data_IF_669589320734
#
_entry.id   IF_669589320734
#
_cell.length_a   1.000
_cell.length_b   1.000
_cell.length_c   1.000
_cell.angle_alpha   90.00
_cell.angle_beta   90.00
_cell.angle_gamma   90.00
#
_symmetry.space_group_name_H-M   'P 1'
#
loop_
_entity.id
_entity.type
_entity.pdbx_description
1 polymer ?
#
# COMPACT_ATOMS: atom_id res chain seq x y z
N UNK A 1 21.28 -18.40 25.49
CA UNK A 1 20.22 -18.25 24.87
C UNK A 1 19.56 -17.90 25.10
N UNK A 2 18.43 -17.03 24.80
CA UNK A 2 17.39 -16.03 25.61
C UNK A 2 16.73 -16.68 24.70
N UNK A 3 15.38 -17.33 25.84
CA UNK A 3 14.20 -18.00 24.36
C UNK A 3 13.53 -16.87 24.04
N UNK A 4 12.83 -16.81 23.00
CA UNK A 4 12.05 -15.61 22.14
C UNK A 4 10.89 -16.80 22.58
N UNK A 5 9.72 -15.59 23.19
CA UNK A 5 8.31 -15.68 23.46
C UNK A 5 7.62 -15.35 22.84
N UNK A 6 6.85 -15.49 22.23
CA UNK A 6 5.31 -14.80 21.66
C UNK A 6 4.40 -14.24 22.83
N UNK A 7 3.90 -13.03 22.58
CA UNK A 7 2.43 -12.28 23.46
C UNK A 7 1.51 -13.23 22.33
N UNK A 8 0.47 -13.42 23.27
CA UNK A 8 -1.09 -13.42 22.58
C UNK A 8 -1.71 -12.34 22.58
N UNK A 9 -2.40 -11.84 21.75
CA UNK A 9 -3.43 -10.80 21.35
C UNK A 9 -4.60 -11.77 20.96
N UNK A 10 -5.91 -11.65 21.56
CA UNK A 10 -6.60 -11.96 21.32
C UNK A 10 -7.65 -11.02 20.42
N UNK A 11 -8.57 -11.20 19.34
CA UNK A 11 -9.28 -10.21 18.84
C UNK A 11 -10.70 -10.57 18.33
N UNK A 12 -12.06 -10.43 19.83
CA UNK A 12 -13.01 -10.89 19.61
C UNK A 12 -14.18 -10.99 18.73
N UNK A 13 -14.03 -9.62 17.68
CA UNK A 13 -14.72 -9.31 16.55
C UNK A 13 -14.20 -10.29 15.91
N UNK A 14 -13.38 -10.91 15.41
CA UNK A 14 -12.55 -11.70 14.30
C UNK A 14 -12.55 -13.39 14.96
N UNK A 15 -12.49 -13.22 16.02
CA UNK A 15 -12.46 -14.71 16.37
C UNK A 15 -10.44 -15.02 16.63
N UNK A 16 -10.03 -14.13 16.31
CA UNK A 16 -8.47 -14.30 15.52
C UNK A 16 -7.88 -13.95 17.44
N UNK A 17 -6.60 -14.97 17.24
CA UNK A 17 -5.27 -14.66 17.76
C UNK A 17 -4.28 -14.62 16.90
N UNK A 18 -3.68 -13.47 17.26
CA UNK A 18 -2.40 -12.91 16.93
C UNK A 18 -0.97 -12.99 18.08
N UNK A 19 -0.47 -13.70 17.64
CA UNK A 19 1.26 -13.64 18.59
C UNK A 19 1.98 -13.00 17.93
N UNK A 20 2.45 -12.35 18.84
CA UNK A 20 3.68 -11.13 18.25
C UNK A 20 4.81 -11.36 19.20
N UNK A 21 5.96 -11.00 19.14
CA UNK A 21 7.22 -10.86 19.64
C UNK A 21 8.08 -9.71 18.99
N UNK A 22 8.92 -8.87 19.69
CA UNK A 22 10.38 -8.22 18.99
C UNK A 22 11.41 -8.77 19.47
N UNK A 23 12.25 -9.33 18.15
CA UNK A 23 13.35 -9.79 18.50
C UNK A 23 14.23 -9.25 18.71
N UNK A 24 15.77 -9.51 19.32
CA UNK A 24 16.76 -8.37 20.40
C UNK A 24 16.99 -7.51 18.73
N UNK A 25 17.41 -8.25 17.59
CA UNK A 25 17.52 -7.22 16.30
C UNK A 25 16.55 -6.26 16.16
N UNK A 26 15.69 -6.48 16.68
CA UNK A 26 14.43 -5.48 16.40
C UNK A 26 13.26 -5.71 15.34
N UNK A 27 13.93 -6.73 15.10
CA UNK A 27 13.04 -7.13 13.85
C UNK A 27 11.28 -7.64 14.96
N UNK A 28 10.01 -7.03 14.48
CA UNK A 28 8.74 -7.44 14.97
C UNK A 28 8.28 -8.60 14.27
N UNK A 29 8.14 -9.22 14.85
CA UNK A 29 6.98 -10.91 14.57
C UNK A 29 6.29 -10.84 14.98
N UNK A 30 4.90 -11.72 13.92
CA UNK A 30 3.58 -11.73 14.21
C UNK A 30 3.21 -12.75 13.53
N UNK A 31 2.37 -13.63 14.34
CA UNK A 31 2.33 -15.03 13.85
C UNK A 31 0.21 -14.97 14.18
N UNK A 32 -0.46 -15.46 13.04
CA UNK A 32 -1.76 -15.86 13.07
C UNK A 32 -1.66 -17.65 12.86
N UNK A 33 -1.72 -18.51 13.62
CA UNK A 33 -2.41 -19.66 13.70
C UNK A 33 -3.47 -19.59 12.66
N UNK A 34 -3.91 -20.25 11.68
CA UNK A 34 -5.19 -20.69 10.93
C UNK A 34 -5.24 -22.55 10.31
N UNK A 35 -5.50 -22.94 11.60
CA UNK A 35 -4.95 -24.15 11.14
C UNK A 35 -6.28 -25.26 10.32
N UNK A 36 -7.42 -24.37 9.71
CA UNK A 36 -7.85 -25.00 8.78
C UNK A 36 -7.36 -24.89 7.52
N UNK A 37 -6.11 -24.41 7.12
CA UNK A 37 -5.27 -24.29 5.84
C UNK A 37 -4.37 -24.90 5.61
N UNK A 38 -4.47 -25.61 4.86
CA UNK A 38 -3.32 -26.17 4.43
C UNK A 38 -1.88 -25.64 4.10
N UNK A 39 -2.03 -24.38 4.30
CA UNK A 39 -1.07 -22.89 3.36
C UNK A 39 -0.58 -22.28 4.38
N UNK A 40 0.49 -21.94 4.37
CA UNK A 40 1.07 -20.54 5.09
C UNK A 40 1.80 -19.59 4.48
N UNK A 41 1.45 -18.42 4.67
CA UNK A 41 1.98 -17.12 4.21
C UNK A 41 2.90 -16.48 4.70
N UNK A 42 4.19 -16.10 4.15
CA UNK A 42 4.87 -15.66 5.19
C UNK A 42 5.13 -14.37 3.98
N UNK A 43 5.24 -12.83 5.22
CA UNK A 43 5.28 -11.72 4.79
C UNK A 43 6.39 -10.57 5.49
N UNK A 44 7.42 -10.57 4.83
CA UNK A 44 8.82 -9.41 5.35
C UNK A 44 7.99 -8.40 4.55
N UNK A 45 7.65 -7.40 5.30
CA UNK A 45 8.17 -5.93 5.22
C UNK A 45 9.11 -5.07 5.42
N UNK A 46 9.41 -3.90 4.31
CA UNK A 46 10.30 -3.39 5.28
C UNK A 46 9.51 -1.80 4.74
N UNK A 47 9.55 -0.95 5.63
CA UNK A 47 9.26 -0.12 5.88
C UNK A 47 9.93 1.37 4.55
N UNK A 48 10.45 1.08 3.66
CA UNK A 48 10.60 1.71 2.51
C UNK A 48 10.01 1.77 1.20
N UNK A 49 9.09 2.68 1.12
CA UNK A 49 8.48 2.89 -0.44
C UNK A 49 9.08 4.18 -1.67
N UNK A 50 8.09 4.64 -2.61
CA UNK A 50 8.55 4.99 -3.84
C UNK A 50 8.89 6.36 -3.72
N UNK A 51 8.33 6.80 -2.07
CA UNK A 51 7.88 8.22 -1.49
C UNK A 51 9.45 8.30 -0.80
N UNK A 52 10.14 7.76 -0.41
CA UNK A 52 11.09 7.63 0.85
C UNK A 52 12.68 8.00 -0.56
N UNK A 53 12.56 8.46 -1.19
CA UNK A 53 13.45 8.45 -2.12
C UNK A 53 14.66 9.56 -1.84
N UNK A 54 13.80 10.91 -0.78
CA UNK A 54 14.15 11.35 0.41
C UNK A 54 14.34 11.34 1.75
N UNK A 55 15.60 11.40 2.40
CA UNK A 55 15.11 11.15 3.97
C UNK A 55 16.56 11.88 4.53
N UNK A 56 17.04 12.17 5.69
CA UNK A 56 17.97 12.82 6.15
C UNK A 56 18.74 10.89 7.04
N UNK A 57 19.69 10.91 6.91
CA UNK A 57 20.47 9.99 7.22
C UNK A 57 21.25 10.46 8.50
N UNK A 58 20.83 10.03 10.12
CA UNK A 58 21.79 11.36 11.28
C UNK A 58 23.47 10.77 11.15
N UNK A 59 23.72 10.00 10.30
CA UNK A 59 25.22 9.73 9.92
C UNK A 59 25.53 10.36 8.59
N UNK A 60 24.69 10.79 7.92
CA UNK A 60 25.39 10.66 6.32
C UNK A 60 24.50 12.42 6.14
N UNK A 61 23.78 12.70 6.71
CA UNK A 61 22.99 14.20 6.71
C UNK A 61 21.62 13.76 5.57
N UNK A 62 21.54 15.00 4.84
CA UNK A 62 20.28 14.76 4.01
C UNK A 62 20.80 13.46 2.49
N UNK A 63 19.75 12.78 1.80
CA UNK A 63 19.92 12.03 0.69
C UNK A 63 19.16 11.91 -0.10
N UNK A 64 19.21 12.19 -1.21
CA UNK A 64 18.52 12.39 -2.66
C UNK A 64 18.80 11.30 -3.64
N UNK A 65 18.07 10.18 -3.76
CA UNK A 65 18.34 9.56 -4.82
C UNK A 65 17.23 9.30 -5.96
N UNK A 66 17.64 8.67 -7.07
CA UNK A 66 16.66 8.55 -8.14
C UNK A 66 15.33 7.83 -7.93
N UNK A 67 13.70 8.58 -8.51
CA UNK A 67 12.65 7.89 -8.21
C UNK A 67 12.81 6.46 -8.70
N UNK A 68 12.23 5.76 -8.24
CA UNK A 68 12.17 4.41 -8.74
C UNK A 68 13.23 3.29 -7.95
N UNK A 69 13.81 3.67 -7.41
CA UNK A 69 14.89 3.39 -6.14
C UNK A 69 14.34 1.82 -5.32
N UNK A 70 12.79 2.60 -4.84
CA UNK A 70 12.42 1.14 -3.79
C UNK A 70 12.38 0.10 -4.55
N UNK A 71 11.33 0.40 -5.81
CA UNK A 71 11.39 -0.71 -6.82
C UNK A 71 12.36 -1.25 -7.36
N UNK A 72 13.19 -0.84 -8.27
CA UNK A 72 14.43 -1.23 -8.22
C UNK A 72 15.64 -1.88 -7.45
N UNK A 73 15.27 -1.51 -5.96
CA UNK A 73 15.78 -2.67 -5.02
C UNK A 73 15.14 -3.78 -5.01
N UNK A 74 13.62 -3.51 -5.19
CA UNK A 74 12.77 -5.28 -5.04
C UNK A 74 12.87 -6.43 -6.13
N UNK A 75 13.07 -5.76 -7.23
CA UNK A 75 14.17 -6.62 -8.56
C UNK A 75 15.05 -7.58 -7.93
N UNK A 76 16.18 -6.66 -7.43
CA UNK A 76 17.54 -6.61 -7.45
C UNK A 76 17.75 -7.65 -5.90
N UNK A 77 16.88 -7.52 -5.43
CA UNK A 77 17.41 -8.73 -4.04
C UNK A 77 16.82 -10.23 -4.45
N UNK A 78 16.09 -10.34 -5.73
CA UNK A 78 16.11 -11.72 -6.01
C UNK A 78 17.25 -11.92 -7.34
N UNK A 79 18.44 -11.41 -7.04
CA UNK A 79 19.84 -11.69 -8.10
C UNK A 79 20.53 -12.09 -6.82
N UNK A 80 20.91 -13.81 -6.59
CA UNK A 80 22.23 -14.00 -5.58
C UNK A 80 23.26 -13.79 -6.40
N UNK A 81 24.60 -13.67 -5.61
CA UNK A 81 25.96 -13.33 -5.71
C UNK A 81 26.39 -13.70 -6.92
N UNK A 82 25.70 -15.61 -7.33
CA UNK A 82 26.69 -16.28 -8.82
C UNK A 82 25.03 -16.28 -9.66
N UNK A 83 24.80 -15.03 -9.86
CA UNK A 83 23.47 -14.30 -10.93
C UNK A 83 22.01 -15.49 -10.65
N UNK A 84 22.12 -16.43 -9.76
CA UNK A 84 20.99 -17.62 -9.13
C UNK A 84 19.44 -16.80 -8.71
N UNK A 85 18.49 -17.25 -9.71
CA UNK A 85 17.33 -16.59 -9.25
C UNK A 85 16.70 -17.44 -7.79
N UNK A 86 16.63 -16.01 -6.82
CA UNK A 86 15.68 -16.37 -5.67
C UNK A 86 14.37 -16.97 -5.74
N UNK A 87 13.88 -17.12 -6.70
CA UNK A 87 12.22 -17.29 -7.18
C UNK A 87 12.35 -19.08 -7.38
N UNK A 88 13.48 -19.10 -8.08
CA UNK A 88 13.89 -20.64 -8.22
C UNK A 88 14.08 -21.50 -6.98
N UNK A 89 15.12 -20.89 -5.79
CA UNK A 89 15.30 -21.00 -4.72
C UNK A 89 14.29 -22.23 -4.01
N UNK A 90 12.75 -20.84 -4.20
CA UNK A 90 11.53 -21.00 -2.98
C UNK A 90 10.89 -21.97 -4.41
N UNK A 91 10.68 -21.99 -5.45
CA UNK A 91 10.30 -23.32 -6.32
C UNK A 91 10.38 -24.32 -6.25
N UNK A 92 11.87 -24.68 -5.80
CA UNK A 92 12.58 -25.92 -5.28
C UNK A 92 12.24 -26.06 -3.72
N UNK A 93 11.51 -25.99 -3.04
CA UNK A 93 10.95 -25.94 -2.12
C UNK A 93 9.29 -26.04 -2.64
N UNK A 94 9.09 -26.21 -3.24
CA UNK A 94 7.36 -26.32 -3.68
C UNK A 94 6.89 -25.05 -2.82
N UNK A 95 7.04 -23.78 -2.79
CA UNK A 95 6.49 -22.30 -2.21
C UNK A 95 6.36 -21.52 -3.51
N UNK A 96 5.49 -20.45 -3.71
CA UNK A 96 5.69 -19.64 -4.35
C UNK A 96 5.87 -18.45 -3.92
N UNK A 97 6.82 -17.27 -4.74
CA UNK A 97 7.09 -16.10 -4.10
C UNK A 97 7.26 -15.49 -4.65
N UNK A 98 7.29 -13.50 -3.93
CA UNK A 98 6.18 -12.44 -4.92
C UNK A 98 7.01 -11.67 -3.93
N UNK A 99 7.25 -10.44 -4.77
CA UNK A 99 7.08 -8.71 -3.75
C UNK A 99 6.12 -8.05 -4.65
N UNK A 100 6.45 -6.90 -4.06
CA UNK A 100 5.68 -5.33 -4.35
C UNK A 100 6.30 -4.22 -3.54
N UNK A 101 6.03 -3.71 -4.40
CA UNK A 101 6.51 -1.77 -3.88
C UNK A 101 5.50 -0.75 -3.86
N UNK A 102 5.21 -0.38 -2.45
CA UNK A 102 4.14 0.66 -2.86
C UNK A 102 4.81 2.17 -2.18
N UNK A 103 3.68 2.72 -2.28
CA UNK A 103 4.42 3.95 -1.78
C UNK A 103 5.21 4.33 -0.14
N UNK A 104 4.65 3.59 0.60
CA UNK A 104 5.39 3.67 1.96
C UNK A 104 6.15 2.79 2.49
N UNK A 105 5.65 1.71 1.76
CA UNK A 105 6.70 -0.14 1.92
C UNK A 105 7.02 -1.09 0.59
N UNK A 106 8.20 -1.83 1.15
CA UNK A 106 8.26 -2.85 0.42
C UNK A 106 8.01 -4.22 0.58
N UNK A 107 7.45 -4.90 0.49
CA UNK A 107 7.08 -6.48 0.87
C UNK A 107 7.34 -7.70 0.11
N UNK A 108 7.94 -8.37 0.77
CA UNK A 108 8.68 -9.59 -0.40
C UNK A 108 7.51 -11.31 0.68
N UNK A 109 7.51 -12.05 0.15
CA UNK A 109 6.76 -12.92 0.78
C UNK A 109 6.30 -13.50 0.05
N UNK A 110 6.47 -15.42 0.91
CA UNK A 110 6.08 -16.81 -0.16
C UNK A 110 4.89 -17.26 0.49
N UNK A 111 4.14 -18.35 -0.09
CA UNK A 111 3.07 -19.14 0.25
C UNK A 111 3.69 -20.36 -0.13
N UNK A 112 3.38 -21.59 1.08
CA UNK A 112 4.13 -22.91 0.76
C UNK A 112 3.23 -23.64 1.93
N UNK A 113 3.22 -25.27 1.35
CA UNK A 113 2.22 -25.94 1.89
C UNK A 113 3.00 -26.88 3.03
N UNK A 114 5.07 -27.10 2.42
CA UNK A 114 5.36 -27.60 3.59
C UNK A 114 7.02 -26.31 3.42
N UNK A 115 7.56 -27.42 4.43
CA UNK A 115 9.22 -27.15 4.37
C UNK A 115 9.33 -24.89 4.97
N UNK A 116 8.01 -25.07 5.90
CA UNK A 116 7.95 -23.37 6.71
C UNK A 116 9.38 -22.76 6.64
N UNK A 117 10.28 -23.91 7.43
CA UNK A 117 11.63 -23.40 8.11
C UNK A 117 12.68 -22.83 7.00
N UNK A 118 12.66 -23.57 6.21
CA UNK A 118 13.54 -23.39 5.20
C UNK A 118 12.82 -22.24 4.21
N UNK A 119 11.89 -22.04 4.02
CA UNK A 119 11.50 -21.27 3.13
C UNK A 119 11.40 -19.68 4.17
N UNK A 120 11.82 -19.55 5.45
CA UNK A 120 11.89 -18.13 6.14
C UNK A 120 13.00 -18.15 6.32
N UNK A 121 14.07 -19.53 5.98
CA UNK A 121 15.71 -19.23 5.52
C UNK A 121 16.00 -18.16 4.11
N UNK A 122 15.15 -18.82 3.43
CA UNK A 122 15.47 -18.02 2.15
C UNK A 122 15.03 -16.75 2.24
N UNK A 123 13.56 -16.26 2.88
CA UNK A 123 13.40 -14.83 3.08
C UNK A 123 14.02 -14.16 3.77
N UNK A 124 14.95 -14.64 5.06
CA UNK A 124 16.13 -13.99 5.92
C UNK A 124 17.06 -13.37 4.90
N UNK A 125 17.83 -14.62 4.11
CA UNK A 125 18.71 -14.28 3.04
C UNK A 125 17.95 -13.43 1.77
N UNK A 126 16.91 -13.75 1.24
CA UNK A 126 16.46 -12.23 0.96
C UNK A 126 17.09 -11.13 0.65
N UNK A 127 16.30 -10.59 2.21
CA UNK A 127 16.54 -9.24 2.98
C UNK A 127 17.08 -8.88 3.10
N UNK A 128 18.08 -9.61 4.09
CA UNK A 128 19.61 -9.95 5.05
C UNK A 128 20.73 -9.63 3.44
N UNK A 129 20.93 -9.81 2.49
CA UNK A 129 21.94 -10.12 1.90
C UNK A 129 21.75 -9.37 0.67
N UNK A 130 22.12 -8.69 -0.06
CA UNK A 130 22.39 -7.63 -1.40
C UNK A 130 23.54 -7.88 -2.25
N UNK A 131 23.41 -8.49 -3.49
CA UNK A 131 24.72 -8.12 -4.22
C UNK A 131 24.52 -7.23 -5.49
N UNK A 132 24.75 -6.13 -5.61
CA UNK A 132 24.92 -5.27 -6.82
C UNK A 132 25.91 -5.41 -7.67
N UNK A 133 26.41 -5.58 -8.91
CA UNK A 133 27.29 -5.17 -10.08
C UNK A 133 26.92 -4.07 -11.00
N UNK A 134 27.83 -2.90 -11.40
CA UNK A 134 27.47 -2.55 -12.64
C UNK A 134 26.39 -3.54 -13.84
N UNK A 135 27.21 -4.39 -14.09
CA UNK A 135 26.67 -5.06 -14.85
C UNK A 135 24.59 -5.61 -14.72
N UNK A 136 24.49 -6.15 -13.92
CA UNK A 136 23.27 -6.15 -13.49
C UNK A 136 22.88 -5.53 -13.05
N UNK A 137 22.95 -4.06 -12.93
CA UNK A 137 22.16 -2.73 -12.79
C UNK A 137 21.80 -2.07 -13.80
N UNK A 138 23.07 -2.44 -14.65
CA UNK A 138 22.55 -2.16 -16.42
C UNK A 138 21.22 -2.70 -16.81
N UNK A 139 21.42 -4.31 -16.60
CA UNK A 139 20.61 -5.10 -17.50
C UNK A 139 19.06 -4.82 -16.57
N UNK A 140 19.11 -4.88 -15.62
CA UNK A 140 17.99 -4.51 -14.61
C UNK A 140 17.43 -3.12 -15.08
N UNK A 141 18.04 -1.70 -15.45
CA UNK A 141 17.89 -0.53 -15.99
C UNK A 141 16.63 -1.13 -17.31
N UNK A 142 17.18 -2.29 -18.42
CA UNK A 142 16.19 -2.41 -19.78
C UNK A 142 15.00 -3.18 -19.30
N UNK A 143 15.23 -4.05 -18.21
CA UNK A 143 13.93 -5.01 -17.62
C UNK A 143 12.63 -3.47 -17.04
N UNK A 144 13.15 -3.41 -16.42
CA UNK A 144 12.22 -1.73 -15.77
C UNK A 144 11.69 -0.62 -16.61
N UNK A 145 12.99 -0.44 -17.46
CA UNK A 145 11.97 0.42 -18.76
C UNK A 145 11.19 0.01 -19.45
N UNK A 146 11.34 -1.88 -19.85
CA UNK A 146 10.16 -1.92 -20.58
C UNK A 146 9.01 -2.60 -19.64
N UNK A 147 8.64 -3.04 -18.46
CA UNK A 147 7.81 -2.75 -17.46
C UNK A 147 6.84 -1.75 -17.47
N UNK A 148 8.07 -0.36 -17.32
CA UNK A 148 7.25 0.76 -17.53
C UNK A 148 6.42 1.35 -18.20
N UNK A 149 6.91 1.15 -19.23
CA UNK A 149 6.48 0.84 -21.01
C UNK A 149 5.09 0.72 -21.23
N UNK A 150 4.90 -0.56 -20.26
CA UNK A 150 3.93 -1.32 -20.44
C UNK A 150 2.74 -0.86 -18.95
N UNK A 151 3.01 -0.02 -17.90
CA UNK A 151 2.68 0.81 -17.19
C UNK A 151 1.91 1.85 -18.27
N UNK A 152 2.66 2.35 -18.72
CA UNK A 152 2.35 4.26 -19.57
C UNK A 152 1.19 3.67 -20.48
N UNK A 153 1.43 2.30 -21.39
CA UNK A 153 0.48 2.17 -22.72
C UNK A 153 -1.19 1.43 -21.55
N UNK A 154 -1.20 1.50 -20.16
CA UNK A 154 -2.63 1.06 -19.50
C UNK A 154 -2.67 2.34 -19.07
N UNK A 155 -4.24 2.36 -20.17
CA UNK A 155 -5.07 3.30 -19.22
C UNK A 155 -5.59 3.55 -17.78
N UNK A 156 -5.81 2.48 -17.26
CA UNK A 156 -5.98 3.17 -15.60
C UNK A 156 -4.62 3.35 -15.02
N UNK A 157 -3.80 2.64 -15.09
CA UNK A 157 -2.27 3.32 -14.50
C UNK A 157 -2.04 4.62 -14.81
N UNK A 158 -1.82 4.81 -15.95
CA UNK A 158 -2.01 6.41 -16.79
C UNK A 158 -2.51 7.21 -16.27
N UNK A 159 -3.34 6.80 -16.30
CA UNK A 159 -4.83 7.58 -15.71
C UNK A 159 -4.64 8.20 -14.49
N UNK A 160 -4.47 6.96 -13.22
CA UNK A 160 -4.34 7.02 -11.82
C UNK A 160 -2.66 7.71 -11.43
N UNK A 161 -1.40 7.47 -12.02
CA UNK A 161 -0.38 8.42 -11.74
C UNK A 161 -0.68 10.10 -12.47
N UNK A 162 -1.59 10.34 -13.41
CA UNK A 162 -1.06 11.70 -13.98
C UNK A 162 -2.46 12.23 -13.00
N UNK A 163 -3.04 11.61 -12.46
CA UNK A 163 -3.94 12.34 -11.63
C UNK A 163 -3.06 12.85 -10.10
N UNK A 164 -2.22 11.64 -9.73
CA UNK A 164 -1.20 12.06 -8.69
C UNK A 164 -0.50 13.09 -8.56
N UNK A 165 0.09 13.12 -10.10
CA UNK A 165 1.22 14.22 -10.64
C UNK A 165 0.73 15.79 -9.99
N UNK A 166 -0.71 15.55 -10.93
CA UNK A 166 -2.05 16.77 -10.65
C UNK A 166 -2.08 17.42 -9.04
N UNK A 167 -2.35 16.18 -8.18
CA UNK A 167 -2.87 16.43 -6.96
C UNK A 167 -1.60 16.49 -5.98
N UNK A 168 -0.51 16.26 -6.68
CA UNK A 168 1.20 16.27 -5.57
C UNK A 168 2.38 17.11 -6.87
N UNK A 169 2.06 17.84 -7.73
CA UNK A 169 3.11 18.19 -8.57
C UNK A 169 4.60 18.51 -7.62
N UNK A 170 5.49 18.32 -8.28
CA UNK A 170 6.90 18.23 -7.91
C UNK A 170 7.00 17.38 -6.16
N UNK A 171 6.25 16.68 -6.07
CA UNK A 171 6.59 15.47 -4.84
C UNK A 171 7.34 13.94 -5.68
N UNK A 172 7.68 13.29 -4.67
CA UNK A 172 7.42 11.78 -5.00
C UNK A 172 6.15 11.05 -5.59
N UNK A 173 5.34 11.57 -4.77
CA UNK A 173 3.89 10.84 -5.49
C UNK A 173 3.73 11.50 -6.55
N UNK A 174 3.88 12.17 -7.34
CA UNK A 174 3.99 13.01 -8.99
C UNK A 174 4.71 11.79 -9.17
N UNK A 175 5.49 10.85 -9.47
CA UNK A 175 6.61 9.82 -10.08
C UNK A 175 5.58 8.64 -9.68
N UNK A 176 5.53 7.58 -10.89
CA UNK A 176 5.49 6.17 -10.87
C UNK A 176 6.32 5.79 -9.75
N UNK A 177 5.47 4.56 -9.67
CA UNK A 177 6.48 3.45 -8.24
C UNK A 177 7.25 2.89 -8.78
N UNK A 178 7.28 2.61 -10.21
CA UNK A 178 8.57 1.98 -11.49
C UNK A 178 9.68 3.71 -11.37
N UNK A 179 9.23 4.53 -11.23
CA UNK A 179 10.16 6.01 -11.79
C UNK A 179 9.86 5.85 -12.94
N UNK A 180 10.53 7.39 -13.19
CA UNK A 180 10.98 7.57 -14.54
C UNK A 180 11.87 7.22 -15.61
N UNK A 181 12.09 7.11 -17.40
CA UNK A 181 12.82 7.05 -17.85
C UNK A 181 14.34 7.57 -17.44
N UNK A 182 14.38 8.60 -17.36
CA UNK A 182 15.53 9.27 -16.33
C UNK A 182 15.97 8.97 -15.27
N UNK A 183 15.02 8.48 -14.28
CA UNK A 183 15.22 8.53 -12.85
C UNK A 183 15.99 6.73 -13.38
N UNK A 184 15.07 6.18 -13.66
CA UNK A 184 15.67 4.70 -13.65
C UNK A 184 17.47 4.51 -14.51
N UNK A 185 17.57 5.17 -15.54
CA UNK A 185 19.03 5.27 -16.16
C UNK A 185 19.94 5.64 -15.59
N UNK A 186 19.75 6.74 -14.08
CA UNK A 186 20.63 7.37 -13.07
C UNK A 186 20.55 6.41 -11.74
N UNK A 187 20.09 5.20 -11.58
CA UNK A 187 19.92 4.56 -10.64
C UNK A 187 21.23 3.77 -10.59
N UNK A 188 22.38 3.91 -9.72
CA UNK A 188 23.29 3.25 -9.54
C UNK A 188 23.83 2.41 -8.92
N UNK A 189 24.92 1.56 -8.48
CA UNK A 189 24.95 0.31 -7.84
C UNK A 189 25.42 1.46 -6.40
N UNK A 190 25.73 2.70 -6.29
CA UNK A 190 26.26 3.48 -4.78
C UNK A 190 24.75 3.50 -4.41
N UNK A 191 23.91 3.84 -5.01
CA UNK A 191 22.75 4.18 -4.80
C UNK A 191 21.82 2.93 -4.07
N UNK A 192 21.79 1.99 -4.75
CA UNK A 192 21.06 0.81 -4.28
C UNK A 192 21.69 0.35 -2.92
N UNK A 193 22.87 0.40 -2.88
CA UNK A 193 24.18 -0.28 -1.57
C UNK A 193 23.56 0.57 -0.24
N UNK A 194 23.17 1.93 -0.57
CA UNK A 194 23.15 2.78 0.39
C UNK A 194 21.81 3.11 0.76
N UNK A 195 20.46 2.83 0.13
CA UNK A 195 19.80 2.02 0.39
C UNK A 195 19.12 1.41 1.38
N UNK A 196 19.83 -0.27 0.70
CA UNK A 196 19.71 -1.49 1.48
C UNK A 196 20.41 -1.15 2.70
N UNK A 197 21.53 -0.63 2.54
CA UNK A 197 22.23 -0.29 4.14
C UNK A 197 21.30 0.73 5.15
N UNK A 198 20.57 1.66 4.77
CA UNK A 198 20.06 2.66 5.59
C UNK A 198 18.42 1.85 5.59
N UNK A 199 17.66 1.55 4.96
CA UNK A 199 16.37 0.71 5.19
C UNK A 199 16.15 -0.98 5.51
N UNK A 200 17.16 -1.59 4.66
CA UNK A 200 17.05 -3.04 5.36
C UNK A 200 17.41 -3.46 6.75
N UNK A 201 16.81 -3.08 7.64
CA UNK A 201 17.87 -3.37 9.10
C UNK A 201 16.08 -3.98 9.88
N UNK A 202 16.53 -4.90 10.39
CA UNK A 202 15.12 -5.67 11.10
C UNK A 202 14.80 -4.78 11.77
N UNK A 203 15.10 -3.66 12.21
CA UNK A 203 13.84 -2.69 13.10
C UNK A 203 12.67 -1.61 12.62
N UNK A 204 13.56 -1.98 10.94
CA UNK A 204 12.72 -1.28 10.49
C UNK A 204 12.14 -1.69 9.65
N UNK A 205 11.73 -3.50 10.14
CA UNK A 205 10.92 -4.75 9.42
C UNK A 205 10.44 -5.17 10.13
N UNK A 206 9.31 -5.81 9.58
CA UNK A 206 8.55 -7.08 10.12
C UNK A 206 8.04 -8.26 9.43
N UNK A 207 8.23 -9.48 10.06
CA UNK A 207 7.59 -10.40 9.47
C UNK A 207 6.20 -10.92 10.20
N UNK A 208 5.18 -10.98 9.31
CA UNK A 208 4.02 -11.82 9.74
C UNK A 208 4.15 -13.12 8.73
N UNK A 209 3.35 -13.79 9.51
CA UNK A 209 3.33 -15.27 9.44
C UNK A 209 2.27 -15.65 9.69
N UNK A 210 0.69 -16.49 8.43
CA UNK A 210 -0.31 -16.70 8.51
C UNK A 210 -0.57 -18.03 8.07
N UNK A 211 -1.36 -18.91 8.80
CA UNK A 211 -1.59 -20.18 8.30
C UNK A 211 -1.56 -21.19 9.24
N UNK A 212 -1.26 -22.22 8.64
CA UNK A 212 -1.32 -23.27 9.14
C UNK A 212 0.36 -23.46 10.14
N UNK A 213 0.26 -22.87 11.25
CA UNK A 213 1.94 -22.46 11.83
C UNK A 213 1.55 -23.05 13.01
N UNK A 214 2.70 -24.05 14.15
CA UNK A 214 3.00 -24.36 14.86
C UNK A 214 3.70 -23.56 15.44
N UNK A 215 3.60 -22.19 17.32
CA UNK A 215 3.68 -21.45 17.75
C UNK A 215 5.43 -21.62 17.87
N UNK A 216 4.94 -23.23 18.98
CA UNK A 216 6.20 -23.47 19.41
C UNK A 216 7.62 -23.62 18.52
N UNK A 217 7.13 -24.07 17.06
CA UNK A 217 8.02 -24.43 15.95
C UNK A 217 9.07 -23.22 16.12
N UNK A 218 7.97 -22.17 15.54
CA UNK A 218 8.86 -20.76 15.71
C UNK A 218 9.43 -20.20 16.38
N UNK A 219 8.96 -20.30 17.85
CA UNK A 219 9.56 -19.44 19.05
C UNK A 219 10.86 -20.62 18.96
N UNK A 220 10.66 -22.07 18.66
CA UNK A 220 11.98 -22.54 18.56
C UNK A 220 13.13 -22.11 17.58
N UNK A 221 12.50 -21.80 16.29
CA UNK A 221 13.80 -21.49 15.65
C UNK A 221 14.00 -20.11 15.47
N UNK A 222 13.10 -18.94 16.05
CA UNK A 222 13.95 -17.76 16.24
C UNK A 222 14.53 -17.75 17.46
N UNK A 223 14.65 -18.53 18.54
CA UNK A 223 15.36 -18.96 19.92
C UNK A 223 16.41 -19.30 19.24
N UNK A 224 16.69 -20.19 18.45
CA UNK A 224 17.93 -20.62 17.70
C UNK A 224 19.33 -19.37 16.66
N UNK A 225 18.19 -18.68 16.05
CA UNK A 225 18.57 -17.59 15.42
C UNK A 225 18.82 -16.52 16.04
N UNK A 226 18.59 -16.17 17.38
CA UNK A 226 18.88 -14.96 18.21
C UNK A 226 20.00 -14.37 18.30
N UNK A 227 20.37 -13.33 17.98
CA UNK A 227 21.99 -12.77 18.30
C UNK A 227 21.66 -11.56 18.49
N UNK A 228 22.37 -11.23 19.51
CA UNK A 228 22.21 -9.81 19.75
C UNK A 228 23.11 -9.14 18.65
N UNK A 229 22.55 -7.79 18.18
CA UNK A 229 22.94 -7.01 17.51
C UNK A 229 22.10 -5.32 17.42
N UNK A 230 23.36 -4.54 17.16
CA UNK A 230 23.03 -3.08 17.37
C UNK A 230 21.44 -2.84 16.75
N UNK A 231 20.76 -1.96 17.28
CA UNK A 231 19.66 -1.38 16.61
C UNK A 231 18.80 -0.82 16.42
N UNK A 232 19.51 0.48 15.61
CA UNK A 232 19.32 1.77 15.77
C UNK A 232 19.18 1.89 14.24
N UNK A 233 17.75 2.33 13.99
CA UNK A 233 17.46 3.19 13.04
C UNK A 233 17.85 4.40 12.96
N UNK A 234 18.15 4.86 12.25
CA UNK A 234 19.28 6.54 12.10
C UNK A 234 18.82 7.10 10.96
N UNK A 235 17.36 6.59 9.91
CA UNK A 235 16.63 7.36 8.91
C UNK A 235 15.45 8.30 9.66
N UNK A 236 15.27 9.69 9.29
CA UNK A 236 14.14 10.47 9.37
C UNK A 236 13.75 10.43 7.92
N UNK A 237 12.34 10.22 7.93
CA UNK A 237 11.67 10.41 6.07
C UNK A 237 10.88 11.82 6.28
N UNK A 238 11.64 12.33 5.21
CA UNK A 238 11.24 13.72 4.78
C UNK A 238 9.62 13.82 4.72
N UNK A 239 9.05 14.85 4.90
CA UNK A 239 7.58 15.19 4.78
C UNK A 239 7.99 16.13 3.34
N UNK A 240 6.61 15.72 2.23
CA UNK A 240 5.92 16.41 1.17
C UNK A 240 5.96 18.01 0.91
N UNK A 241 6.55 18.46 0.64
CA UNK A 241 6.95 19.38 0.01
C UNK A 241 5.49 20.01 -0.49
N UNK A 242 4.04 20.55 -0.66
CA UNK A 242 3.17 20.33 -0.97
C UNK A 242 3.08 21.84 -2.02
N UNK A 243 3.07 21.58 -2.97
CA UNK A 243 2.88 22.53 -4.32
C UNK A 243 1.03 22.58 -4.47
N UNK A 244 0.84 23.58 -5.06
CA UNK A 244 -0.39 24.07 -5.35
C UNK A 244 -0.96 23.08 -6.85
N UNK A 245 -1.92 22.35 -6.58
CA UNK A 245 -2.47 21.59 -7.50
C UNK A 245 -2.62 22.00 -8.99
N UNK A 246 -2.58 20.76 -9.97
CA UNK A 246 -3.26 21.57 -11.66
C UNK A 246 -4.64 20.74 -11.70
N UNK A 247 -5.40 21.69 -11.15
CA UNK A 247 -6.85 21.47 -10.96
C UNK A 247 -7.74 20.81 -12.36
N UNK A 248 -7.30 21.11 -13.73
CA UNK A 248 -7.93 20.10 -14.73
C UNK A 248 -6.52 20.09 -15.71
N UNK A 249 -6.78 18.52 -16.18
CA UNK A 249 -5.32 18.27 -17.67
C UNK A 249 -5.93 17.04 -18.15
N UNK A 250 -5.72 16.87 -19.16
CA UNK A 250 -6.30 15.70 -20.18
C UNK A 250 -4.70 15.11 -20.79
N UNK A 251 -5.01 14.23 -21.39
CA UNK A 251 -3.93 13.88 -22.55
C UNK A 251 -4.93 12.47 -23.52
N UNK A 252 -4.61 11.85 -24.65
CA UNK A 252 -5.14 10.99 -25.75
C UNK A 252 -4.76 10.14 -25.47
N UNK A 253 -5.09 9.04 -25.94
CA UNK A 253 -4.49 7.23 -25.96
C UNK A 253 -5.40 6.61 -26.33
N UNK A 254 -5.31 5.57 -26.53
CA UNK A 254 -5.79 4.41 -27.76
C UNK A 254 -6.64 3.88 -26.85
N UNK A 255 -7.83 4.54 -26.47
CA UNK A 255 -8.97 3.84 -26.19
C UNK A 255 -10.40 4.30 -26.24
N UNK A 256 -11.61 3.08 -25.90
CA UNK A 256 -12.78 2.91 -26.60
C UNK A 256 -13.45 4.06 -26.04
N UNK A 257 -13.59 4.69 -24.92
CA UNK A 257 -14.21 5.50 -24.24
C UNK A 257 -13.51 6.56 -23.77
N UNK A 258 -13.89 7.90 -23.52
CA UNK A 258 -13.04 8.60 -22.23
C UNK A 258 -12.55 8.03 -20.50
N UNK A 259 -11.72 8.31 -20.04
CA UNK A 259 -11.58 7.69 -19.24
C UNK A 259 -11.51 9.12 -18.01
N UNK A 260 -12.24 8.99 -16.67
CA UNK A 260 -12.15 10.38 -16.12
C UNK A 260 -12.06 10.22 -14.58
N UNK A 261 -10.94 10.94 -13.91
CA UNK A 261 -10.83 10.47 -12.59
C UNK A 261 -11.15 11.99 -12.05
N UNK A 262 -11.76 11.95 -10.88
CA UNK A 262 -11.84 12.96 -9.98
C UNK A 262 -11.17 12.55 -8.76
N UNK A 263 -10.25 13.84 -7.96
CA UNK A 263 -9.64 13.77 -6.86
C UNK A 263 -9.38 14.96 -6.11
N UNK A 264 -9.06 14.41 -4.91
CA UNK A 264 -9.29 15.03 -4.07
C UNK A 264 -8.09 14.71 -2.67
N UNK A 265 -6.91 15.96 -2.71
CA UNK A 265 -5.76 15.74 -1.46
C UNK A 265 -6.36 16.42 -0.62
N UNK A 266 -6.09 15.92 0.64
CA UNK A 266 -6.26 16.75 2.30
C UNK A 266 -4.88 17.10 2.59
N UNK A 267 -5.38 18.42 3.17
CA UNK A 267 -3.73 19.37 3.68
C UNK A 267 -3.86 19.62 5.09
N UNK A 268 -4.47 18.68 5.37
CA UNK A 268 -4.54 18.27 7.25
C UNK A 268 -3.59 17.77 7.52
N UNK A 269 -2.71 17.77 8.90
CA UNK A 269 -2.13 16.28 9.40
C UNK A 269 -2.98 15.53 10.22
N UNK A 270 -2.35 14.02 9.39
CA UNK A 270 -3.10 13.10 9.88
C UNK A 270 -1.87 11.98 10.63
N UNK A 271 -2.20 11.62 11.85
CA UNK A 271 -1.28 11.22 12.46
C UNK A 271 -1.20 9.91 12.44
N UNK A 272 0.05 8.46 12.27
CA UNK A 272 -0.44 7.37 12.13
C UNK A 272 -1.41 6.20 13.36
N UNK A 273 -1.60 6.84 13.92
CA UNK A 273 -2.44 6.45 14.99
C UNK A 273 -3.55 6.05 14.33
N UNK A 274 -4.08 6.97 13.83
CA UNK A 274 -5.29 7.74 12.96
C UNK A 274 -5.76 7.32 12.08
N UNK A 275 -5.00 6.86 11.50
CA UNK A 275 -4.66 6.94 9.82
C UNK A 275 -5.63 5.90 9.41
N UNK A 276 -5.65 4.91 9.95
CA UNK A 276 -6.62 3.10 9.89
C UNK A 276 -8.01 3.71 10.04
N UNK A 277 -8.57 4.39 11.18
CA UNK A 277 -9.60 4.48 11.06
C UNK A 277 -10.25 6.00 10.27
N UNK A 278 -9.57 6.95 9.64
CA UNK A 278 -9.76 7.98 8.88
C UNK A 278 -10.05 7.57 7.41
N UNK A 279 -9.33 6.38 7.71
CA UNK A 279 -9.30 5.77 5.87
C UNK A 279 -10.84 4.88 6.16
N UNK A 280 -10.66 4.25 6.93
CA UNK A 280 -12.63 3.69 6.80
C UNK A 280 -13.41 5.06 7.00
N UNK A 281 -13.39 5.86 7.55
CA UNK A 281 -14.36 7.22 7.58
C UNK A 281 -14.56 7.66 6.12
N UNK A 282 -13.18 7.96 5.49
CA UNK A 282 -13.40 8.67 4.18
C UNK A 282 -14.31 7.51 3.23
N UNK A 283 -13.75 6.09 3.62
CA UNK A 283 -14.50 4.87 2.61
C UNK A 283 -15.64 4.71 2.86
N UNK A 284 -16.40 5.32 3.45
CA UNK A 284 -17.78 5.22 4.34
C UNK A 284 -18.66 6.45 3.60
N UNK A 285 -17.95 7.79 3.53
CA UNK A 285 -18.59 8.74 3.18
C UNK A 285 -18.01 8.72 1.60
N UNK A 286 -17.51 8.65 0.99
CA UNK A 286 -17.60 8.38 -0.50
C UNK A 286 -18.33 7.35 -1.09
N UNK A 287 -18.40 6.03 -0.05
CA UNK A 287 -19.20 4.90 -0.88
C UNK A 287 -20.52 5.45 -1.00
N UNK A 288 -21.09 6.24 0.57
CA UNK A 288 -22.61 7.30 0.47
C UNK A 288 -22.69 7.96 -0.80
N UNK A 289 -21.54 8.30 -0.82
CA UNK A 289 -22.17 9.86 -2.12
C UNK A 289 -22.02 9.21 -3.68
N UNK A 290 -21.24 8.20 -3.94
CA UNK A 290 -20.91 7.50 -5.21
C UNK A 290 -21.19 6.43 -5.36
N UNK A 291 -21.10 4.82 -4.71
CA UNK A 291 -21.14 3.96 -4.43
C UNK A 291 -22.66 3.70 -5.08
N UNK A 292 -22.46 2.24 -5.55
CA UNK A 292 -23.87 1.62 -6.44
C UNK A 292 -25.27 2.14 -5.64
N UNK A 293 -24.95 1.85 -4.06
CA UNK A 293 -26.17 1.90 -3.23
C UNK A 293 -26.69 3.26 -3.22
N UNK A 294 -25.92 4.23 -3.63
CA UNK A 294 -26.38 5.76 -3.87
C UNK A 294 -27.34 6.32 -4.68
N UNK A 295 -28.29 7.07 -4.32
CA UNK A 295 -29.34 7.72 -5.29
C UNK A 295 -28.55 8.29 -6.84
N UNK A 296 -27.11 8.42 -6.57
CA UNK A 296 -26.52 9.77 -7.68
C UNK A 296 -25.92 8.80 -8.81
N UNK A 297 -25.31 7.78 -8.18
CA UNK A 297 -24.76 6.34 -8.64
C UNK A 297 -26.02 5.52 -9.63
N UNK A 298 -27.02 5.26 -9.12
CA UNK A 298 -28.20 4.34 -9.69
C UNK A 298 -28.73 5.70 -11.08
N UNK A 299 -29.00 6.87 -10.54
CA UNK A 299 -29.55 8.21 -11.63
C UNK A 299 -28.63 8.30 -13.03
N UNK A 300 -27.25 8.26 -12.31
CA UNK A 300 -26.58 8.12 -13.88
C UNK A 300 -26.12 6.88 -14.39
N UNK A 301 -26.19 5.57 -13.85
CA UNK A 301 -26.27 4.34 -14.49
C UNK A 301 -27.46 3.99 -14.84
N UNK A 302 -28.64 4.58 -14.44
CA UNK A 302 -29.75 4.37 -15.88
C UNK A 302 -29.92 4.76 -16.72
N UNK A 303 -29.39 5.79 -16.83
CA UNK A 303 -29.42 7.03 -17.86
C UNK A 303 -28.11 6.73 -18.94
N UNK A 304 -27.38 5.82 -18.70
CA UNK A 304 -26.04 5.51 -18.98
C UNK A 304 -24.78 6.19 -19.62
N UNK A 305 -24.87 7.24 -18.35
CA UNK A 305 -23.92 8.02 -18.31
C UNK A 305 -22.49 7.67 -16.82
N UNK A 306 -22.93 6.55 -16.65
CA UNK A 306 -21.85 5.94 -15.68
C UNK A 306 -22.51 4.16 -15.59
N UNK A 307 -21.22 3.39 -15.79
CA UNK A 307 -21.32 1.97 -15.44
C UNK A 307 -20.51 1.11 -14.41
N UNK A 308 -20.16 0.43 -14.80
CA UNK A 308 -19.67 -0.31 -13.79
C UNK A 308 -18.21 -0.38 -13.50
N UNK A 309 -17.85 0.37 -14.33
CA UNK A 309 -16.16 0.89 -13.89
C UNK A 309 -16.26 1.82 -12.90
N UNK A 310 -16.85 2.77 -12.18
CA UNK A 310 -16.43 3.53 -11.10
C UNK A 310 -15.96 2.69 -10.01
N UNK A 311 -14.61 3.31 -9.65
CA UNK A 311 -13.50 2.71 -8.62
C UNK A 311 -13.46 4.14 -7.69
N UNK A 312 -13.41 3.45 -6.52
CA UNK A 312 -12.84 4.51 -5.40
C UNK A 312 -11.70 4.03 -4.65
N UNK A 313 -10.62 5.23 -4.84
CA UNK A 313 -9.24 4.64 -3.87
C UNK A 313 -9.52 5.87 -3.11
N UNK A 314 -9.08 5.21 -2.01
CA UNK A 314 -8.71 6.07 -0.42
C UNK A 314 -7.80 5.54 -0.15
N UNK A 315 -6.65 6.61 0.00
CA UNK A 315 -5.10 6.50 0.42
C UNK A 315 -4.95 7.37 1.72
N UNK A 316 -4.26 6.93 2.86
CA UNK A 316 -4.22 7.83 3.85
C UNK A 316 -2.43 7.61 4.47
N UNK A 317 -2.08 8.01 4.56
CA UNK A 317 -1.03 8.37 5.49
C UNK A 317 -0.72 9.40 6.15
N UNK A 318 0.27 9.39 7.56
CA UNK A 318 0.62 10.35 8.22
C UNK A 318 1.77 11.73 6.99
N UNK A 319 1.97 11.24 5.66
CA UNK A 319 2.58 12.56 5.09
C UNK A 319 1.72 12.66 3.76
N UNK A 320 0.67 11.97 3.37
CA UNK A 320 -0.30 12.18 2.35
C UNK A 320 -1.47 11.72 2.65
N UNK A 321 -2.72 12.05 1.89
CA UNK A 321 -4.10 12.05 1.99
C UNK A 321 -4.74 12.53 0.69
N UNK A 322 -5.26 11.33 -0.32
CA UNK A 322 -6.22 11.57 -1.30
C UNK A 322 -6.96 10.48 -0.99
N UNK A 323 -8.24 10.56 -2.04
CA UNK A 323 -9.43 10.36 -2.52
C UNK A 323 -9.26 10.48 -4.04
N UNK A 324 -9.35 9.17 -4.77
CA UNK A 324 -9.46 9.10 -6.33
C UNK A 324 -10.78 8.51 -6.39
N UNK A 325 -11.60 8.96 -7.54
CA UNK A 325 -12.96 8.30 -8.42
C UNK A 325 -12.34 8.34 -9.63
N UNK A 326 -12.38 6.92 -10.40
CA UNK A 326 -12.24 6.83 -11.49
C UNK A 326 -13.32 6.24 -12.35
N UNK A 327 -13.38 6.43 -13.58
CA UNK A 327 -14.98 6.18 -14.00
C UNK A 327 -14.53 6.09 -15.66
N UNK A 328 -15.38 5.78 -16.70
CA UNK A 328 -15.31 5.50 -18.19
C UNK A 328 -16.51 5.99 -18.44
N UNK A 329 -16.74 7.31 -18.89
CA UNK A 329 -17.89 8.12 -19.17
C UNK A 329 -17.76 8.89 -20.58
N UNK A 330 -19.04 8.60 -21.07
CA UNK A 330 -18.88 9.49 -22.37
C UNK A 330 -19.13 11.35 -22.40
N UNK A 331 -19.69 11.55 -20.83
CA UNK A 331 -19.63 12.39 -20.63
C UNK A 331 -18.52 13.07 -19.45
N UNK A 332 -17.33 13.19 -19.96
CA UNK A 332 -16.14 13.48 -18.65
C UNK A 332 -16.42 14.69 -18.15
N UNK A 333 -16.56 15.93 -18.82
CA UNK A 333 -16.49 17.03 -18.65
C UNK A 333 -17.84 17.36 -17.63
N UNK A 334 -19.16 16.97 -17.85
CA UNK A 334 -20.12 17.27 -17.17
C UNK A 334 -20.55 16.47 -16.03
N UNK A 335 -19.35 15.16 -15.57
CA UNK A 335 -19.89 14.33 -14.89
C UNK A 335 -18.37 15.00 -14.05
N UNK A 336 -17.24 15.51 -14.13
CA UNK A 336 -16.52 15.98 -13.05
C UNK A 336 -17.03 17.53 -12.64
N UNK A 337 -17.61 17.81 -13.09
CA UNK A 337 -18.54 19.31 -12.79
C UNK A 337 -19.39 19.00 -11.59
N UNK A 338 -20.34 17.80 -11.61
CA UNK A 338 -20.89 17.53 -11.38
C UNK A 338 -20.43 16.35 -9.70
N UNK A 339 -19.33 15.57 -9.88
CA UNK A 339 -18.82 15.15 -8.63
C UNK A 339 -17.83 16.03 -8.01
N UNK A 340 -17.07 17.09 -8.53
CA UNK A 340 -16.60 18.27 -7.53
C UNK A 340 -17.71 19.15 -7.21
N UNK A 341 -18.78 19.37 -7.22
CA UNK A 341 -20.07 20.04 -7.21
C UNK A 341 -20.38 19.34 -6.02
N UNK A 342 -20.47 17.79 -6.28
CA UNK A 342 -21.01 17.02 -4.77
C UNK A 342 -20.27 16.70 -3.81
N UNK A 343 -18.68 16.78 -4.19
CA UNK A 343 -17.74 16.50 -3.19
C UNK A 343 -17.89 18.05 -2.07
N UNK A 344 -17.87 19.06 -2.84
CA UNK A 344 -17.72 20.86 -2.11
C UNK A 344 -19.11 20.48 -1.30
N UNK A 345 -20.07 19.85 -1.48
CA UNK A 345 -21.61 20.39 -0.78
C UNK A 345 -22.19 18.89 -0.04
N UNK A 346 -21.17 17.81 -0.10
CA UNK A 346 -21.14 16.34 0.97
C UNK A 346 -21.83 16.91 1.74
N UNK A 347 -21.98 17.36 2.81
CA UNK A 347 -22.90 17.58 3.63
C UNK A 347 -24.18 17.99 3.98
N UNK A 348 -24.57 18.31 2.79
CA UNK A 348 -25.80 18.71 2.21
C UNK A 348 -26.38 17.20 1.22
N UNK A 349 -25.49 16.31 0.94
CA UNK A 349 -26.12 15.84 0.37
C UNK A 349 -27.31 14.46 0.68
N UNK A 350 -28.01 13.84 -0.16
CA UNK A 350 -29.53 13.34 0.21
C UNK A 350 -29.03 11.65 0.25
N UNK A 351 -27.60 11.67 0.29
CA UNK A 351 -27.68 9.88 0.74
C UNK A 351 -27.03 10.10 2.12
N UNK A 352 -26.11 11.34 2.44
CA UNK A 352 -25.96 10.90 3.36
C UNK A 352 -26.54 10.30 4.87
N UNK A 353 -27.14 10.12 5.40
CA UNK A 353 -28.25 9.46 6.41
C UNK A 353 -27.90 8.10 7.05
N UNK A 354 -28.13 8.00 8.21
CA UNK A 354 -28.14 6.90 9.05
C UNK A 354 -28.25 5.74 8.53
N UNK A 355 -29.64 5.48 7.95
CA UNK A 355 -30.28 4.36 7.72
C UNK A 355 -29.10 3.80 5.78
N UNK A 356 -28.45 4.86 5.53
CA UNK A 356 -27.51 4.34 4.36
C UNK A 356 -26.39 4.35 4.58
N UNK A 357 -25.86 5.30 6.00
CA UNK A 357 -24.46 4.88 6.18
C UNK A 357 -24.69 2.93 7.31
N UNK A 358 -25.63 2.96 7.88
CA UNK A 358 -25.64 1.14 8.24
C UNK A 358 -26.31 0.27 6.89
N UNK A 359 -26.62 0.29 5.68
CA UNK A 359 -26.37 -0.36 5.31
C UNK A 359 -24.85 -0.27 4.19
N UNK A 360 -24.20 0.53 3.57
CA UNK A 360 -22.66 0.88 3.41
C UNK A 360 -21.99 0.08 4.68
N UNK A 361 -22.15 0.31 5.87
CA UNK A 361 -21.25 -0.61 6.85
C UNK A 361 -21.53 -1.81 6.95
N UNK A 362 -22.91 -2.42 6.37
CA UNK A 362 -23.44 -4.35 6.24
C UNK A 362 -22.64 -4.52 5.57
N UNK A 363 -22.62 -3.99 4.16
CA UNK A 363 -21.80 -4.14 2.82
C UNK A 363 -20.47 -4.30 3.20
N UNK A 364 -19.53 -3.09 3.60
CA UNK A 364 -18.35 -3.34 4.00
C UNK A 364 -18.14 -4.57 5.33
N UNK A 365 -19.08 -4.98 5.85
CA UNK A 365 -18.37 -5.91 7.10
C UNK A 365 -18.46 -6.93 6.29
N UNK A 366 -19.60 -8.10 5.21
CA UNK A 366 -19.84 -8.63 4.43
C UNK A 366 -18.59 -9.19 3.76
N UNK A 367 -17.90 -8.01 2.96
CA UNK A 367 -16.69 -7.66 1.99
C UNK A 367 -15.31 -8.36 3.14
N UNK A 368 -15.82 -7.88 4.54
CA UNK A 368 -14.28 -7.55 5.22
C UNK A 368 -13.91 -9.66 5.43
N UNK A 369 -15.45 -9.94 6.06
CA UNK A 369 -15.13 -11.18 6.17
C UNK A 369 -15.47 -12.19 5.14
N UNK A 370 -15.77 -11.79 3.86
CA UNK A 370 -15.32 -12.56 2.77
C UNK A 370 -14.01 -13.17 2.39
N UNK A 371 -13.18 -11.53 2.50
CA UNK A 371 -11.95 -11.58 2.28
C UNK A 371 -11.02 -12.06 3.32
N UNK A 372 -12.01 -12.34 4.98
CA UNK A 372 -10.67 -13.00 5.72
C UNK A 372 -10.88 -14.77 5.22
N UNK A 373 -11.15 -14.70 4.43
CA UNK A 373 -11.05 -16.49 4.30
C UNK A 373 -9.91 -16.42 3.27
N UNK A 374 -9.34 -15.47 2.49
CA UNK A 374 -7.93 -15.28 1.70
C UNK A 374 -6.61 -15.19 2.94
N UNK A 375 -5.91 -15.92 2.77
CA UNK A 375 -4.75 -15.99 3.39
C UNK A 375 -3.93 -14.41 3.07
N UNK A 376 -3.47 -14.49 1.35
CA UNK A 376 -3.22 -13.61 0.92
C UNK A 376 -3.50 -12.36 1.16
N UNK A 377 -5.02 -11.75 1.35
CA UNK A 377 -5.45 -10.80 1.74
C UNK A 377 -4.97 -10.55 3.43
N UNK A 378 -5.04 -11.40 4.54
CA UNK A 378 -4.86 -11.25 5.54
C UNK A 378 -3.19 -10.77 5.65
N UNK A 379 -2.40 -11.35 4.79
CA UNK A 379 -0.76 -11.44 5.27
C UNK A 379 -0.77 -10.33 4.65
N UNK A 380 -0.97 -9.59 3.46
CA UNK A 380 -0.52 -8.19 2.62
C UNK A 380 -1.28 -7.10 3.06
N UNK A 381 -2.43 -7.13 3.96
CA UNK A 381 -3.07 -6.26 4.58
C UNK A 381 -3.36 -5.95 5.98
N UNK A 382 -2.63 -7.13 6.63
CA UNK A 382 -2.06 -6.90 8.32
C UNK A 382 -0.47 -5.97 8.38
N UNK A 383 -0.37 -5.24 9.37
CA UNK A 383 0.48 -4.66 9.27
C UNK A 383 0.92 -4.26 11.13
N UNK A 384 2.12 -5.10 11.34
CA UNK A 384 2.51 -5.91 12.71
C UNK A 384 3.41 -4.79 13.15
N UNK A 385 3.35 -4.08 12.84
CA UNK A 385 4.08 -2.39 13.29
C UNK A 385 3.07 -2.11 14.26
N UNK A 386 3.58 -1.53 15.40
CA UNK A 386 2.94 -0.84 16.23
C UNK A 386 2.41 0.31 15.95
N UNK A 387 0.94 0.56 15.13
CA UNK A 387 0.81 2.02 14.92
C UNK A 387 -0.90 2.19 14.46
N UNK A 388 -1.08 1.27 16.00
CA UNK A 388 -2.59 1.71 16.02
C UNK A 388 -3.63 0.96 15.68
N UNK A 389 -4.70 0.71 14.71
CA UNK A 389 -5.47 -0.15 14.75
C UNK A 389 -5.08 -1.13 13.51
N UNK A 390 -5.61 -2.67 13.97
CA UNK A 390 -5.28 -2.57 12.36
C UNK A 390 -6.62 -3.50 11.85
N UNK A 391 -6.27 -4.38 10.72
CA UNK A 391 -7.42 -4.78 10.16
C UNK A 391 -8.38 -5.49 11.01
N UNK A 392 -7.78 -6.32 12.30
CA UNK A 392 -8.48 -7.72 13.35
C UNK A 392 -9.41 -6.11 14.02
N UNK A 393 -9.28 -4.96 13.95
CA UNK A 393 -10.17 -3.96 14.89
C UNK A 393 -10.97 -3.35 13.81
N UNK A 394 -11.28 -3.73 12.62
CA UNK A 394 -12.10 -3.49 11.34
C UNK A 394 -13.46 -3.64 12.03
N UNK A 395 -13.84 -4.62 12.66
CA UNK A 395 -15.05 -4.73 12.55
C UNK A 395 -15.80 -3.91 13.92
N UNK A 396 -15.07 -3.98 14.59
CA UNK A 396 -15.27 -3.16 15.88
C UNK A 396 -15.71 -1.59 15.65
N UNK A 397 -14.61 -1.10 14.94
CA UNK A 397 -14.21 0.04 13.93
C UNK A 397 -15.42 0.65 13.69
N UNK A 398 -16.01 -0.48 12.50
CA UNK A 398 -17.15 0.08 11.78
C UNK A 398 -18.06 0.15 12.61
N UNK A 399 -18.59 -1.01 13.38
CA UNK A 399 -19.85 -1.05 14.48
C UNK A 399 -20.28 0.84 15.69
N UNK A 400 -18.66 1.29 15.97
CA UNK A 400 -18.64 1.75 16.91
C UNK A 400 -19.01 3.75 15.70
N UNK A 401 -18.23 3.98 14.47
CA UNK A 401 -18.28 4.87 13.74
C UNK A 401 -19.95 5.27 13.63
N UNK A 402 -20.03 6.76 13.81
CA UNK A 402 -21.47 7.22 13.86
C UNK A 402 -21.14 8.09 12.48
N UNK A 403 -22.41 8.55 12.11
CA UNK A 403 -22.75 9.63 11.05
C UNK A 403 -21.73 10.66 11.24
N UNK A 404 -21.99 11.28 12.57
CA UNK A 404 -20.79 12.63 12.94
C UNK A 404 -19.49 12.29 12.79
N UNK A 405 -19.01 11.09 13.02
CA UNK A 405 -17.96 11.15 12.61
C UNK A 405 -17.46 10.82 11.51
N UNK A 406 -18.48 10.67 10.36
CA UNK A 406 -18.16 10.52 8.71
C UNK A 406 -17.83 12.11 8.13
N UNK A 407 -19.27 12.75 8.69
CA UNK A 407 -19.46 14.10 8.53
C UNK A 407 -18.05 14.64 8.86
N UNK A 408 -17.77 14.72 10.47
CA UNK A 408 -16.11 15.37 10.60
C UNK A 408 -14.96 15.04 9.81
N UNK A 409 -14.99 13.59 9.44
CA UNK A 409 -13.70 13.38 8.45
C UNK A 409 -14.21 13.96 7.22
N UNK A 410 -15.45 14.03 6.94
CA UNK A 410 -15.25 14.62 5.41
C UNK A 410 -15.21 15.81 5.62
N UNK A 411 -15.48 17.25 6.83
CA UNK A 411 -15.29 18.65 6.78
C UNK A 411 -13.38 18.22 6.70
N UNK A 412 -12.95 17.43 7.65
CA UNK A 412 -11.05 17.57 7.92
C UNK A 412 -10.51 17.35 5.81
N UNK A 413 -11.33 16.76 5.49
CA UNK A 413 -10.80 16.50 4.09
C UNK A 413 -11.04 17.37 2.94
N UNK A 414 -12.29 18.08 3.03
CA UNK A 414 -13.09 18.88 1.92
C UNK A 414 -12.82 19.99 2.18
N UNK A 415 -13.03 20.21 3.15
CA UNK A 415 -12.86 21.84 3.42
C UNK A 415 -11.92 22.77 3.40
N UNK A 416 -10.42 22.37 3.32
CA UNK A 416 -9.67 23.00 3.12
C UNK A 416 -8.38 21.83 1.95
N UNK A 417 -9.01 20.89 1.46
CA UNK A 417 -8.70 19.72 0.14
C UNK A 417 -8.45 20.50 -0.80
N UNK A 418 -7.76 20.09 -1.83
CA UNK A 418 -7.57 20.60 -3.04
C UNK A 418 -8.10 19.38 -4.36
N UNK A 419 -9.38 19.68 -4.67
CA UNK A 419 -9.56 18.89 -5.86
C UNK A 419 -9.16 19.42 -7.34
N UNK A 420 -8.72 18.15 -8.00
CA UNK A 420 -8.62 18.21 -9.40
C UNK A 420 -9.13 17.16 -10.36
N UNK A 421 -9.40 17.29 -11.44
CA UNK A 421 -9.62 16.28 -12.59
C UNK A 421 -8.72 15.74 -13.81
N UNK A 422 -8.43 14.63 -13.92
CA UNK A 422 -7.73 14.33 -14.96
C UNK A 422 -8.54 13.28 -15.99
N UNK A 423 -8.44 13.66 -17.71
CA UNK A 423 -9.29 12.93 -18.42
C UNK A 423 -8.17 12.39 -19.43
N UNK A 424 -8.72 11.21 -19.91
CA UNK A 424 -8.02 10.31 -20.78
C UNK A 424 -8.71 10.33 -22.36
N UNK A 425 -8.79 10.89 -23.40
CA UNK A 425 -9.76 10.91 -24.13
C UNK A 425 -8.99 10.07 -25.71
N UNK A 426 -10.21 9.49 -26.17
CA UNK A 426 -10.02 8.79 -27.13
C UNK A 426 -8.94 9.74 -28.20
N UNK A 427 -7.41 8.59 -29.14
CA UNK A 427 -6.99 9.33 -29.43
C UNK A 427 -7.92 9.59 -30.94
#
# INVERSE_FOLDING_TARGET
MTRVTFEEKYYPAVKERVYKTQLSNGLTVSLLPKQNFNEVYGVVTVQFGSVDGTYTSLEKGLRHHPAGIAHFLEHKLFERENSEDMMAAFTRLGADSNAFTSFTKTSYLFSTIDHLLDNLDLLDELVGDAHFTEESVLREQDIIQQEREMYQDDPDSRLFFATLANLYPGTSLATDIVGSEKSISEIQVSNLKENFTDFYKPVNMSLFLVGNIDVEVVEEYFSKKEKEVSNQFTVSKEQLLLQPVKQTDSLRMEVSSPKLAVAIRGNGQITEAESYRYNILLKLLFTMMFGWTSDRFQKLYETGKLDASLSLEVEVNSRFHFVILTMDTKEPVSLSHQFRKAIRQFSNDADITEEHLDLVKSEMFGEFFSSMNSLEFIATQYEPMDRGETIFDFPKILQEITLEDVLEAGHRLIDNGDLVDFTIFPA
#
